data_IF_884397375874
#
_entry.id   IF_884397375874
#
_cell.length_a   1.000
_cell.length_b   1.000
_cell.length_c   1.000
_cell.angle_alpha   90.00
_cell.angle_beta   90.00
_cell.angle_gamma   90.00
#
_symmetry.space_group_name_H-M   'P 1'
#
loop_
_entity.id
_entity.type
_entity.pdbx_description
1 polymer ?
#
# COMPACT_ATOMS: atom_id res chain seq x y z
N UNK A 1 -6.96 -21.76 33.84
CA UNK A 1 -7.25 -21.29 32.09
C UNK A 1 -6.35 -20.47 31.25
N UNK A 2 -5.93 -21.32 30.07
CA UNK A 2 -4.60 -20.53 29.62
C UNK A 2 -5.15 -19.37 28.74
N UNK A 3 -4.14 -18.40 28.88
CA UNK A 3 -4.30 -17.24 28.13
C UNK A 3 -4.16 -17.81 26.63
N UNK A 4 -5.27 -17.01 25.74
CA UNK A 4 -4.63 -17.38 24.21
C UNK A 4 -3.47 -16.59 23.74
N UNK A 5 -2.68 -17.22 23.49
CA UNK A 5 -1.20 -16.84 23.00
C UNK A 5 -1.77 -15.78 21.46
N UNK A 6 -1.37 -14.45 21.89
CA UNK A 6 -1.78 -13.60 21.16
C UNK A 6 -0.81 -13.97 19.64
N UNK A 7 -1.40 -14.62 18.49
CA UNK A 7 -1.02 -14.70 17.58
C UNK A 7 -0.49 -13.64 16.81
N UNK A 8 0.21 -13.39 15.47
CA UNK A 8 0.82 -12.40 14.77
C UNK A 8 -0.11 -11.05 14.36
N UNK A 9 0.05 -10.14 14.47
CA UNK A 9 -1.08 -8.63 13.92
C UNK A 9 -1.90 -8.49 12.81
N UNK A 10 -0.92 -9.55 11.55
CA UNK A 10 -1.17 -10.44 10.56
C UNK A 10 -1.47 -11.34 10.32
N UNK A 11 -1.95 -11.25 9.20
CA UNK A 11 -2.30 -13.00 8.62
C UNK A 11 -1.25 -12.85 7.73
N UNK A 12 0.00 -13.80 7.62
CA UNK A 12 0.76 -14.41 7.07
C UNK A 12 0.50 -14.79 5.90
N UNK A 13 1.11 -14.26 4.74
CA UNK A 13 1.04 -14.47 2.89
C UNK A 13 -0.27 -13.82 2.66
N UNK A 14 -1.08 -13.04 3.63
CA UNK A 14 -2.57 -12.07 3.15
C UNK A 14 -2.08 -10.10 2.70
N UNK A 15 -0.99 -10.09 2.46
CA UNK A 15 -0.62 -8.71 2.12
C UNK A 15 0.02 -8.78 0.27
N UNK A 16 -0.24 -7.57 0.05
CA UNK A 16 0.75 -7.07 -1.17
C UNK A 16 1.48 -5.83 -1.15
N UNK A 17 2.42 -6.01 -1.60
CA UNK A 17 3.40 -5.11 -1.11
C UNK A 17 4.05 -4.68 -2.68
N UNK A 18 4.25 -3.45 -3.24
CA UNK A 18 4.36 -2.99 -4.48
C UNK A 18 5.86 -1.61 -4.20
N UNK A 19 6.67 -1.52 -4.46
CA UNK A 19 7.93 -1.11 -4.43
C UNK A 19 8.01 0.18 -4.83
N UNK A 20 8.82 1.27 -4.52
CA UNK A 20 8.87 2.33 -5.23
C UNK A 20 9.20 2.20 -6.96
N UNK A 21 8.94 2.93 -7.85
CA UNK A 21 9.19 2.26 -9.33
C UNK A 21 9.27 3.72 -10.18
N UNK A 22 10.64 3.61 -10.86
CA UNK A 22 10.57 4.67 -11.89
C UNK A 22 10.23 3.52 -13.33
N UNK A 23 9.57 4.26 -13.98
CA UNK A 23 8.66 3.41 -15.32
C UNK A 23 8.65 4.32 -16.70
N UNK A 24 9.20 4.09 -17.75
CA UNK A 24 8.95 4.73 -18.65
C UNK A 24 8.14 3.47 -19.78
N UNK A 25 6.71 3.90 -20.02
CA UNK A 25 5.88 3.52 -20.64
C UNK A 25 5.11 3.57 -21.94
N UNK A 26 5.03 2.75 -23.11
CA UNK A 26 4.20 2.99 -24.13
C UNK A 26 3.02 2.61 -24.12
N UNK A 27 1.91 3.36 -24.54
CA UNK A 27 0.68 3.12 -24.69
C UNK A 27 0.26 3.09 -26.60
N UNK A 28 0.33 1.79 -26.88
CA UNK A 28 -0.74 1.98 -28.68
C UNK A 28 -1.88 2.17 -28.46
N UNK A 29 -2.26 3.28 -29.01
CA UNK A 29 -3.33 3.46 -29.59
C UNK A 29 -3.76 2.81 -30.71
N UNK A 30 -4.54 1.59 -30.29
CA UNK A 30 -5.58 0.98 -31.82
C UNK A 30 -6.38 2.31 -32.16
N UNK A 31 -6.77 2.37 -33.50
CA UNK A 31 -6.92 3.24 -33.93
C UNK A 31 -9.04 2.93 -33.42
N UNK A 32 -9.47 2.25 -32.88
CA UNK A 32 -10.88 2.43 -32.70
C UNK A 32 -11.32 1.76 -30.93
N UNK A 33 -11.83 3.10 -30.14
CA UNK A 33 -12.69 2.99 -29.33
C UNK A 33 -11.86 3.97 -27.93
N UNK A 34 -12.63 4.62 -27.36
CA UNK A 34 -12.40 5.67 -26.50
C UNK A 34 -12.31 4.57 -25.11
N UNK A 35 -11.64 3.99 -24.95
CA UNK A 35 -11.74 3.36 -23.59
C UNK A 35 -10.06 2.93 -22.89
N UNK A 36 -10.24 3.49 -22.07
CA UNK A 36 -8.55 3.59 -21.20
C UNK A 36 -8.52 2.04 -20.90
N UNK A 37 -7.77 1.36 -22.01
CA UNK A 37 -7.51 -0.29 -22.38
C UNK A 37 -5.95 -0.24 -21.46
N UNK A 38 -5.84 -0.86 -20.32
CA UNK A 38 -4.46 -1.67 -19.89
C UNK A 38 -4.02 -2.64 -20.49
N UNK A 39 -4.61 -3.21 -21.84
CA UNK A 39 -4.11 -4.36 -22.79
C UNK A 39 -2.94 -4.35 -23.47
N UNK A 40 -2.49 -2.86 -23.92
CA UNK A 40 -1.13 -2.66 -24.70
C UNK A 40 -0.27 -1.77 -24.05
N UNK A 41 0.08 -1.93 -22.96
CA UNK A 41 1.30 -1.28 -22.70
C UNK A 41 2.28 -1.66 -22.25
N UNK A 42 3.33 -1.10 -23.16
CA UNK A 42 4.97 -1.94 -23.33
C UNK A 42 5.66 -0.90 -22.02
N UNK A 43 6.11 -1.53 -21.18
CA UNK A 43 7.26 -0.70 -19.91
C UNK A 43 8.62 -0.92 -21.09
N UNK A 44 9.08 0.63 -21.53
CA UNK A 44 10.61 0.55 -22.45
C UNK A 44 11.55 0.62 -21.08
N UNK A 45 11.29 1.07 -19.74
CA UNK A 45 12.07 1.30 -18.21
C UNK A 45 11.47 1.03 -17.48
N UNK A 46 11.53 0.30 -16.50
CA UNK A 46 11.60 -0.50 -14.63
C UNK A 46 12.64 -0.55 -14.41
N UNK A 47 13.04 0.62 -12.93
CA UNK A 47 13.63 0.70 -12.21
C UNK A 47 13.23 0.72 -10.54
N UNK A 48 13.72 -0.10 -9.87
CA UNK A 48 13.48 0.40 -8.40
C UNK A 48 14.67 1.55 -7.44
N UNK A 49 15.54 1.58 -8.63
CA UNK A 49 16.61 2.40 -7.77
C UNK A 49 16.73 3.68 -8.32
N UNK A 50 17.35 4.84 -7.95
CA UNK A 50 18.00 5.91 -8.93
C UNK A 50 18.31 6.01 -10.12
N UNK A 51 17.25 6.65 -11.33
CA UNK A 51 17.56 6.73 -12.56
C UNK A 51 18.25 7.22 -13.11
N UNK A 52 19.22 7.18 -14.29
CA UNK A 52 20.14 8.07 -15.05
C UNK A 52 19.66 8.71 -16.57
N UNK A 53 19.30 9.82 -16.83
CA UNK A 53 18.89 10.07 -17.74
C UNK A 53 19.58 9.62 -19.16
N UNK A 54 20.71 9.14 -19.46
CA UNK A 54 20.89 8.15 -20.65
C UNK A 54 19.97 6.94 -20.43
N UNK A 55 19.66 6.10 -19.42
CA UNK A 55 18.67 4.86 -19.65
C UNK A 55 17.10 5.25 -20.05
N UNK A 56 16.74 6.85 -19.45
CA UNK A 56 15.59 7.28 -19.93
C UNK A 56 15.42 7.69 -21.37
N UNK A 57 16.62 7.90 -21.97
CA UNK A 57 16.75 8.48 -23.15
C UNK A 57 17.16 7.40 -24.18
N UNK A 58 17.41 6.07 -23.91
CA UNK A 58 17.77 4.93 -24.37
C UNK A 58 16.47 4.38 -24.77
N UNK A 59 15.59 4.50 -23.19
CA UNK A 59 14.29 4.14 -23.56
C UNK A 59 13.61 4.40 -24.80
N UNK A 60 13.58 5.42 -24.25
CA UNK A 60 12.98 6.54 -25.58
C UNK A 60 13.12 6.69 -27.05
N UNK A 61 14.20 5.74 -27.15
CA UNK A 61 14.53 5.31 -28.47
C UNK A 61 13.73 4.05 -29.51
N UNK A 62 13.32 3.74 -28.40
CA UNK A 62 12.32 2.21 -28.63
C UNK A 62 10.75 2.79 -28.50
N UNK A 63 10.43 3.97 -28.13
CA UNK A 63 9.10 4.44 -28.36
C UNK A 63 8.50 4.80 -30.01
N UNK A 64 7.48 3.70 -29.57
CA UNK A 64 7.06 4.21 -31.43
C UNK A 64 5.10 4.47 -30.53
N UNK A 65 4.91 4.91 -29.46
CA UNK A 65 4.02 5.47 -29.47
C UNK A 65 3.95 6.58 -28.23
N UNK A 66 2.64 6.75 -27.57
CA UNK A 66 2.35 7.55 -26.28
C UNK A 66 3.02 7.10 -25.55
N UNK A 67 4.68 7.88 -24.92
CA UNK A 67 5.56 7.45 -24.05
C UNK A 67 5.18 8.24 -22.37
N UNK A 68 4.59 7.82 -21.86
CA UNK A 68 4.88 8.27 -20.40
C UNK A 68 5.93 8.33 -19.35
N UNK A 69 6.58 9.21 -18.42
CA UNK A 69 7.36 8.84 -17.47
C UNK A 69 6.76 8.72 -16.29
N UNK A 70 7.05 7.55 -15.58
CA UNK A 70 6.07 7.44 -14.12
C UNK A 70 7.00 7.27 -12.98
N UNK A 71 6.66 7.92 -12.24
CA UNK A 71 7.06 7.34 -10.92
C UNK A 71 5.91 6.75 -9.80
N UNK A 72 6.51 5.63 -9.12
CA UNK A 72 5.14 5.26 -8.66
C UNK A 72 5.69 4.98 -7.15
N UNK A 73 5.09 5.59 -5.78
CA UNK A 73 5.85 5.42 -4.76
C UNK A 73 5.39 3.72 -3.76
N UNK A 74 5.67 3.79 -3.09
CA UNK A 74 5.54 2.65 -2.24
C UNK A 74 3.83 2.50 -1.65
N UNK A 75 3.49 1.22 -1.89
CA UNK A 75 2.27 0.84 -1.25
C UNK A 75 2.23 -0.76 -0.77
N UNK A 76 1.17 -0.86 0.24
CA UNK A 76 1.70 -1.68 0.90
C UNK A 76 -0.24 -1.91 1.57
N UNK A 77 -0.44 -3.07 1.48
CA UNK A 77 -2.19 -3.76 1.60
C UNK A 77 -1.94 -4.71 2.46
N UNK A 78 -2.63 -4.37 3.55
CA UNK A 78 -2.45 -5.64 5.30
C UNK A 78 -3.42 -6.51 5.47
N UNK A 79 -3.65 -7.47 5.80
CA UNK A 79 -5.25 -7.89 6.05
C UNK A 79 -4.84 -7.90 8.03
N UNK A 80 -5.36 -7.54 8.22
CA UNK A 80 -5.20 -7.29 9.92
C UNK A 80 -6.44 -8.19 10.62
N UNK A 81 -6.07 -8.89 11.69
CA UNK A 81 -7.18 -9.75 12.64
C UNK A 81 -8.08 -8.72 13.17
N UNK A 82 -7.90 -7.78 13.84
CA UNK A 82 -8.72 -7.05 14.65
C UNK A 82 -8.87 -5.64 13.91
N UNK A 83 -9.78 -4.69 14.06
CA UNK A 83 -9.40 -3.38 14.03
C UNK A 83 -9.15 -2.62 14.65
N UNK A 84 -8.77 -2.82 15.70
CA UNK A 84 -7.67 -2.51 16.57
C UNK A 84 -6.21 -2.61 16.01
N UNK A 85 -5.54 -3.61 15.72
CA UNK A 85 -4.35 -3.81 15.06
C UNK A 85 -4.62 -2.96 13.49
N UNK A 86 -5.43 -2.66 12.75
CA UNK A 86 -5.25 -1.97 11.75
C UNK A 86 -5.27 -0.30 12.35
N UNK A 87 -6.26 0.44 13.19
CA UNK A 87 -6.10 1.47 13.95
C UNK A 87 -4.52 1.85 14.52
N UNK A 88 -3.98 0.62 14.90
CA UNK A 88 -2.52 0.96 15.41
C UNK A 88 -1.84 1.57 13.85
N UNK A 89 -1.81 0.25 12.60
CA UNK A 89 -0.95 0.02 11.80
C UNK A 89 -1.51 1.54 10.77
N UNK A 90 -2.72 2.13 10.58
CA UNK A 90 -3.10 3.22 10.29
C UNK A 90 -2.24 4.42 10.97
N UNK A 91 -2.66 4.64 12.06
CA UNK A 91 -2.02 5.42 13.20
C UNK A 91 -0.16 5.66 13.00
N UNK A 92 0.60 4.60 13.21
CA UNK A 92 1.84 4.81 12.38
C UNK A 92 2.06 5.36 10.73
N UNK A 93 1.20 5.04 9.91
CA UNK A 93 1.05 5.25 8.31
C UNK A 93 1.02 6.72 8.62
N UNK A 94 0.26 7.09 8.99
CA UNK A 94 0.04 8.72 8.87
C UNK A 94 1.38 9.26 9.51
N UNK A 95 1.72 9.04 10.29
CA UNK A 95 2.29 10.21 11.55
C UNK A 95 4.25 9.56 10.68
N UNK A 96 4.27 8.30 9.77
CA UNK A 96 5.29 8.69 8.86
C UNK A 96 5.33 9.08 7.73
N UNK A 97 4.00 9.69 7.32
CA UNK A 97 3.89 10.59 6.01
C UNK A 97 2.80 9.79 4.60
N UNK A 98 2.10 8.95 4.93
CA UNK A 98 1.52 8.16 4.43
C UNK A 98 -0.27 8.29 4.80
N UNK A 99 -0.57 9.87 4.24
CA UNK A 99 -1.47 10.24 4.76
C UNK A 99 -2.73 9.67 3.49
N UNK A 100 -3.08 9.00 2.77
CA UNK A 100 -3.59 8.65 1.66
C UNK A 100 -3.76 7.06 2.02
N UNK A 101 -3.45 6.26 3.38
CA UNK A 101 -3.79 5.41 3.85
C UNK A 101 -5.54 5.22 4.67
N UNK A 102 -5.91 4.19 4.38
CA UNK A 102 -7.13 3.53 4.90
C UNK A 102 -7.58 2.14 5.27
N UNK A 103 -8.69 2.28 6.05
CA UNK A 103 -9.06 0.59 6.51
C UNK A 103 -10.22 0.64 5.45
N UNK A 104 -9.94 -0.51 4.97
CA UNK A 104 -11.56 -1.09 4.37
C UNK A 104 -11.84 -2.48 5.21
N UNK A 105 -13.45 -2.31 5.80
CA UNK A 105 -14.06 -3.78 6.28
C UNK A 105 -14.90 -4.22 4.90
N UNK A 106 -14.16 -5.50 4.21
CA UNK A 106 -14.91 -6.22 3.33
C UNK A 106 -16.16 -7.05 4.09
N UNK A 107 -16.80 -7.86 2.92
CA UNK A 107 -17.66 -8.47 3.48
C UNK A 107 -17.03 -10.10 4.24
N UNK A 108 -18.14 -10.37 5.03
CA UNK A 108 -17.39 -11.32 6.17
C UNK A 108 -16.46 -10.94 7.30
N UNK A 109 -16.34 -9.00 7.52
CA UNK A 109 -15.25 -9.34 8.15
C UNK A 109 -13.72 -8.91 8.11
N UNK A 110 -13.60 -9.29 6.89
CA UNK A 110 -12.32 -8.83 6.18
C UNK A 110 -11.83 -7.46 6.42
N UNK A 111 -10.39 -7.30 7.50
CA UNK A 111 -10.40 -5.95 7.56
C UNK A 111 -8.81 -5.69 6.83
N UNK A 112 -8.81 -4.88 5.81
CA UNK A 112 -7.51 -4.63 4.72
C UNK A 112 -7.11 -2.93 4.96
N UNK A 113 -6.25 -3.06 6.12
CA UNK A 113 -5.01 -1.89 6.13
C UNK A 113 -4.32 -1.74 4.46
N UNK A 114 -4.48 -0.17 4.52
CA UNK A 114 -4.14 0.21 2.92
C UNK A 114 -2.84 1.49 3.19
N UNK A 115 -1.30 1.18 3.03
CA UNK A 115 -0.51 1.87 2.98
C UNK A 115 0.00 2.56 2.03
N UNK A 116 -0.05 3.88 1.60
CA UNK A 116 -0.01 4.90 0.42
C UNK A 116 0.17 5.75 0.33
N UNK A 117 0.68 6.78 -0.31
CA UNK A 117 0.97 7.74 -0.68
C UNK A 117 0.66 8.59 -1.82
N UNK A 118 0.44 9.93 -1.71
CA UNK A 118 0.41 10.14 -3.36
C UNK A 118 1.41 11.34 -4.25
N UNK A 119 2.26 10.84 -3.66
CA UNK A 119 3.90 11.30 -4.24
C UNK A 119 4.38 10.64 -5.08
N UNK A 120 3.41 10.48 -6.10
CA UNK A 120 3.51 10.07 -7.68
C UNK A 120 4.12 11.24 -8.56
N UNK A 121 4.76 11.21 -10.02
CA UNK A 121 5.05 11.85 -10.83
C UNK A 121 4.35 11.14 -12.23
N UNK A 122 3.74 11.97 -13.04
CA UNK A 122 3.23 11.31 -14.28
C UNK A 122 3.70 12.20 -15.64
N UNK A 123 3.82 12.19 -16.26
CA UNK A 123 4.45 13.10 -17.52
C UNK A 123 4.40 12.47 -18.74
N UNK A 124 3.49 12.72 -20.12
CA UNK A 124 3.96 12.70 -21.41
C UNK A 124 4.98 12.60 -21.57
N UNK A 125 5.55 12.13 -22.20
CA UNK A 125 7.01 12.33 -23.09
C UNK A 125 7.03 12.79 -24.81
N UNK A 126 6.05 11.42 -25.31
CA UNK A 126 6.17 11.81 -26.84
C UNK A 126 4.33 11.36 -27.11
N UNK A 127 4.67 12.05 -28.09
CA UNK A 127 2.88 11.67 -28.84
C UNK A 127 3.23 11.27 -30.40
N UNK A 128 2.46 9.82 -30.51
CA UNK A 128 2.33 9.24 -31.77
C UNK A 128 3.65 9.22 -32.16
N UNK A 129 4.88 8.24 -31.25
CA UNK A 129 5.84 7.97 -31.14
C UNK A 129 7.56 9.28 -31.62
N UNK A 130 6.44 10.82 -31.62
CA UNK A 130 7.33 11.80 -31.19
C UNK A 130 7.83 12.72 -30.13
N UNK A 131 9.26 12.22 -29.77
CA UNK A 131 9.22 13.24 -28.81
C UNK A 131 8.99 14.76 -28.73
N UNK A 132 8.16 15.13 -27.29
CA UNK A 132 7.39 16.39 -27.40
C UNK A 132 8.09 16.95 -26.16
N UNK A 133 9.07 16.77 -25.78
CA UNK A 133 9.87 17.39 -24.60
C UNK A 133 11.52 17.38 -25.16
N UNK A 134 12.23 18.39 -24.44
CA UNK A 134 13.79 18.82 -24.56
C UNK A 134 14.22 17.40 -23.48
N UNK A 135 15.84 17.01 -24.21
CA UNK A 135 16.66 16.11 -23.25
C UNK A 135 17.14 16.78 -21.82
N UNK A 136 17.16 18.78 -21.67
CA UNK A 136 16.87 19.12 -20.46
C UNK A 136 15.80 19.08 -19.89
N UNK A 137 14.79 18.90 -20.27
CA UNK A 137 13.36 18.85 -19.23
C UNK A 137 13.13 17.56 -19.09
N UNK A 138 13.82 16.60 -19.53
CA UNK A 138 14.35 14.79 -19.70
C UNK A 138 15.04 14.49 -18.10
N UNK A 139 16.00 15.22 -18.44
CA UNK A 139 17.09 15.32 -17.13
C UNK A 139 16.53 15.88 -15.88
N UNK A 140 15.98 17.08 -15.93
CA UNK A 140 15.15 17.37 -14.80
C UNK A 140 14.00 16.75 -14.08
N UNK A 141 13.14 16.54 -14.98
CA UNK A 141 12.13 15.42 -14.45
C UNK A 141 12.77 13.79 -13.73
N UNK A 142 13.88 13.46 -14.21
CA UNK A 142 14.57 12.51 -13.23
C UNK A 142 15.14 12.79 -12.39
N UNK A 143 16.11 14.20 -11.98
CA UNK A 143 16.19 14.93 -10.62
C UNK A 143 15.30 14.79 -9.66
N UNK A 144 13.67 15.44 -10.68
CA UNK A 144 12.58 14.95 -9.27
C UNK A 144 12.26 13.74 -9.26
N UNK A 145 12.23 12.76 -10.08
CA UNK A 145 11.95 11.51 -9.96
C UNK A 145 12.83 10.67 -8.72
N UNK A 146 14.20 10.78 -8.90
CA UNK A 146 15.07 10.65 -7.89
C UNK A 146 14.99 11.56 -6.58
N UNK A 147 14.67 12.41 -6.52
CA UNK A 147 14.30 13.02 -5.05
C UNK A 147 12.84 12.62 -4.46
N UNK A 148 12.17 12.49 -5.39
CA UNK A 148 10.86 11.46 -5.05
C UNK A 148 11.09 9.89 -4.23
N UNK A 149 12.06 9.15 -5.09
CA UNK A 149 12.89 8.33 -4.37
C UNK A 149 13.24 8.34 -3.47
N UNK A 150 13.92 8.71 -2.93
CA UNK A 150 14.21 9.32 -1.25
C UNK A 150 13.59 9.39 -0.68
N UNK A 151 12.44 10.68 -0.79
CA UNK A 151 11.70 10.91 0.09
C UNK A 151 10.87 9.74 0.46
N UNK A 152 10.38 8.70 -0.36
CA UNK A 152 9.51 7.61 -0.27
C UNK A 152 10.77 6.40 0.40
N UNK A 153 12.01 6.26 0.20
CA UNK A 153 12.56 5.47 0.95
C UNK A 153 12.51 6.09 2.82
N UNK A 154 12.88 7.38 2.86
CA UNK A 154 12.75 8.26 4.04
C UNK A 154 11.25 7.63 4.86
N UNK A 155 10.18 8.03 4.32
CA UNK A 155 8.77 6.97 4.84
C UNK A 155 9.18 6.41 4.93
N UNK A 156 9.33 5.51 4.55
CA UNK A 156 9.26 3.59 4.56
C UNK A 156 10.13 3.09 5.73
N UNK A 157 11.29 4.03 5.96
CA UNK A 157 12.09 3.91 6.74
C UNK A 157 11.39 4.33 8.32
N UNK A 158 10.69 5.51 8.38
CA UNK A 158 10.05 6.10 9.39
C UNK A 158 9.11 5.38 9.80
N UNK A 159 8.52 4.46 8.51
CA UNK A 159 6.66 3.45 9.15
C UNK A 159 7.42 2.61 9.69
N UNK A 160 8.36 1.83 9.02
CA UNK A 160 9.39 0.69 9.82
C UNK A 160 9.37 0.80 11.53
N UNK A 161 10.47 1.75 11.96
CA UNK A 161 10.92 2.10 12.94
C UNK A 161 9.41 2.29 13.59
N UNK A 162 8.55 3.07 13.27
CA UNK A 162 7.66 3.46 14.26
C UNK A 162 6.75 2.15 14.36
N UNK A 163 6.52 0.92 13.45
CA UNK A 163 6.09 -0.08 13.42
C UNK A 163 6.53 -0.94 14.64
N UNK A 164 7.67 -1.47 14.46
CA UNK A 164 8.51 -1.89 15.30
C UNK A 164 8.27 -1.45 16.63
N UNK A 165 8.23 -0.15 16.82
CA UNK A 165 8.17 0.80 18.67
C UNK A 165 6.70 0.24 19.06
N UNK A 166 5.75 0.30 17.80
CA UNK A 166 3.89 0.70 18.48
C UNK A 166 4.15 -1.14 18.82
N UNK A 167 4.68 -2.34 18.21
CA UNK A 167 4.46 -3.28 18.44
C UNK A 167 5.64 -4.03 19.68
N UNK A 168 6.04 -3.19 19.76
CA UNK A 168 7.24 -3.24 21.02
C UNK A 168 6.78 -2.48 22.63
N UNK A 169 5.88 -1.96 22.45
CA UNK A 169 4.81 -1.12 23.14
C UNK A 169 3.31 -1.92 23.27
N UNK A 170 3.08 -2.66 22.43
CA UNK A 170 1.64 -3.39 22.45
C UNK A 170 2.21 -4.62 23.37
N UNK A 171 2.99 -5.14 23.70
CA UNK A 171 3.80 -6.24 24.29
C UNK A 171 3.51 -5.60 25.61
N UNK A 172 2.72 -6.44 26.66
CA UNK A 172 2.07 -5.88 28.26
C UNK A 172 3.50 -5.97 28.84
N UNK A 173 4.02 -5.20 29.67
CA UNK A 173 4.91 -5.29 31.29
C UNK A 173 4.12 -6.62 32.06
N UNK A 174 4.02 -7.82 31.32
CA UNK A 174 3.48 -8.76 32.36
C UNK A 174 4.53 -9.28 33.08
N UNK A 175 5.34 -8.60 33.87
CA UNK A 175 6.03 -8.92 35.01
C UNK A 175 6.30 -7.68 35.93
N UNK A 176 4.96 -7.52 36.86
CA UNK A 176 5.33 -7.00 38.35
C UNK A 176 3.69 -6.54 38.45
N UNK A 177 2.65 -7.36 38.99
CA UNK A 177 1.40 -7.18 40.16
C UNK A 177 1.12 -5.73 40.47
N UNK A 178 -0.12 -5.30 41.47
CA UNK A 178 -1.14 -6.42 41.86
C UNK A 178 -2.37 -5.41 40.98
N UNK A 179 -3.56 -6.07 40.95
CA UNK A 179 -5.13 -5.60 40.91
C UNK A 179 -5.27 -4.22 41.91
N UNK A 180 -6.26 -3.72 41.42
CA UNK A 180 -7.40 -2.89 42.11
C UNK A 180 -8.19 -2.76 40.81
N UNK A 181 -9.87 -2.49 41.54
CA UNK A 181 -10.63 -3.49 40.60
C UNK A 181 -11.35 -2.24 39.89
N UNK A 182 -12.38 -2.84 38.74
CA UNK A 182 -12.98 -2.59 37.90
C UNK A 182 -14.52 -0.93 38.35
N UNK A 183 -14.37 0.26 37.46
CA UNK A 183 -15.45 0.50 37.38
C UNK A 183 -15.99 1.09 36.13
N UNK A 184 -17.13 0.31 35.96
CA UNK A 184 -18.53 0.63 34.93
C UNK A 184 -18.70 2.24 34.74
N UNK A 185 -18.19 2.08 33.36
CA UNK A 185 -19.27 3.52 32.75
C UNK A 185 -19.17 2.80 31.14
N UNK A 186 -20.46 2.46 30.94
CA UNK A 186 -21.09 2.29 29.82
C UNK A 186 -22.25 3.38 29.81
N UNK A 187 -21.84 4.73 29.10
CA UNK A 187 -22.94 5.98 27.95
C UNK A 187 -22.83 6.23 26.73
N UNK A 188 -23.01 5.08 25.68
CA UNK A 188 -23.40 5.68 25.00
C UNK A 188 -25.40 5.52 24.28
N UNK A 189 -25.92 6.14 24.95
CA UNK A 189 -27.33 5.90 24.42
C UNK A 189 -27.95 6.05 23.13
N UNK A 190 -28.68 5.21 23.04
CA UNK A 190 -29.86 5.27 21.34
C UNK A 190 -30.79 6.10 21.89
N UNK A 191 -30.46 7.08 20.04
CA UNK A 191 -31.61 7.36 19.81
C UNK A 191 -31.38 7.82 18.05
N UNK A 192 -32.34 7.53 16.80
CA UNK A 192 -33.30 7.79 16.87
C UNK A 192 -33.46 7.03 15.40
N UNK A 193 -34.20 6.21 15.09
CA UNK A 193 -35.54 5.54 14.27
C UNK A 193 -35.41 6.73 12.42
N UNK A 194 -35.69 5.58 11.67
CA UNK A 194 -36.83 5.32 10.56
C UNK A 194 -36.78 4.02 10.08
N UNK A 195 -37.78 3.37 9.62
CA UNK A 195 -38.66 2.29 9.88
C UNK A 195 -38.27 1.64 8.57
N UNK A 196 -37.82 0.02 8.21
CA UNK A 196 -38.47 -0.81 7.55
C UNK A 196 -38.07 -0.99 5.88
N UNK A 197 -37.59 -2.08 5.44
CA UNK A 197 -37.87 -2.88 4.70
C UNK A 197 -37.27 -4.35 4.34
N UNK A 198 -38.00 -5.06 4.22
CA UNK A 198 -37.80 -6.94 4.38
C UNK A 198 -36.97 -6.72 3.02
N UNK A 199 -35.94 -8.17 3.16
CA UNK A 199 -35.41 -8.71 2.21
C UNK A 199 -34.27 -10.08 2.63
N UNK A 200 -34.98 -11.71 2.81
CA UNK A 200 -34.21 -12.33 2.74
C UNK A 200 -33.45 -12.79 1.86
N UNK A 201 -31.97 -13.33 2.25
CA UNK A 201 -31.42 -14.38 1.38
C UNK A 201 -30.46 -15.86 2.32
N UNK A 202 -30.37 -16.57 2.00
CA UNK A 202 -29.75 -17.80 2.98
C UNK A 202 -28.06 -17.98 2.83
N UNK A 203 -27.56 -18.55 3.86
CA UNK A 203 -25.84 -18.45 3.55
C UNK A 203 -25.58 -19.90 2.87
N UNK A 204 -24.70 -20.11 2.01
CA UNK A 204 -23.88 -21.45 1.39
C UNK A 204 -22.33 -21.10 2.66
N UNK A 205 -22.15 -22.05 2.53
CA UNK A 205 -20.87 -22.69 3.24
C UNK A 205 -19.54 -22.93 2.44
N UNK A 206 -18.71 -22.91 2.65
CA UNK A 206 -17.01 -23.75 2.25
C UNK A 206 -15.97 -23.10 3.16
N UNK A 207 -15.65 -23.82 4.26
CA UNK A 207 -14.51 -24.89 3.92
C UNK A 207 -13.03 -23.86 4.28
N UNK A 208 -12.48 -23.91 5.39
CA UNK A 208 -10.79 -23.09 6.15
C UNK A 208 -10.27 -24.32 5.37
N UNK A 209 -9.19 -23.55 4.94
CA UNK A 209 -7.72 -24.41 4.99
C UNK A 209 -6.54 -24.32 6.50
N UNK A 210 -5.74 -25.25 6.80
CA UNK A 210 -5.41 -24.99 8.02
C UNK A 210 -3.72 -24.06 8.15
N UNK A 211 -3.60 -23.79 9.08
CA UNK A 211 -2.66 -22.88 10.06
C UNK A 211 -1.52 -23.16 10.04
N UNK A 212 -0.07 -22.78 9.12
CA UNK A 212 0.97 -22.79 9.22
C UNK A 212 1.75 -21.76 9.45
N UNK A 213 2.55 -21.96 10.96
CA UNK A 213 2.56 -20.86 12.05
C UNK A 213 4.41 -20.72 11.25
N UNK A 214 4.40 -19.91 10.72
CA UNK A 214 6.01 -19.46 10.59
C UNK A 214 5.83 -17.71 10.44
N UNK A 215 6.37 -16.53 11.53
CA UNK A 215 6.79 -15.80 10.89
C UNK A 215 6.14 -14.27 10.43
N UNK A 216 5.80 -13.69 11.28
CA UNK A 216 5.24 -12.48 10.74
C UNK A 216 6.74 -11.46 10.65
N UNK A 217 7.69 -11.58 10.72
CA UNK A 217 9.19 -11.05 10.47
C UNK A 217 9.40 -10.63 9.20
N UNK A 218 9.79 -12.66 8.77
CA UNK A 218 10.00 -12.36 7.65
C UNK A 218 9.41 -12.21 6.43
N UNK A 219 7.95 -11.70 6.55
CA UNK A 219 7.72 -11.18 5.85
C UNK A 219 7.87 -9.71 5.03
N UNK A 220 8.58 -9.27 6.23
CA UNK A 220 8.89 -7.83 6.05
C UNK A 220 10.35 -7.50 5.74
N UNK A 221 10.96 -8.83 5.96
CA UNK A 221 12.66 -9.03 5.51
C UNK A 221 12.71 -9.05 4.15
N UNK A 222 11.84 -9.97 3.21
CA UNK A 222 11.72 -10.31 1.79
C UNK A 222 11.50 -8.98 1.10
N UNK A 223 10.19 -7.81 1.60
CA UNK A 223 10.32 -6.51 1.53
C UNK A 223 10.92 -5.60 0.76
N UNK A 224 12.35 -5.63 1.46
CA UNK A 224 13.47 -4.79 1.78
C UNK A 224 14.55 -5.13 1.09
N UNK A 225 14.58 -6.16 0.55
CA UNK A 225 15.67 -6.71 -0.69
C UNK A 225 15.59 -6.47 -2.23
#
# INVERSE_FOLDING_TARGET
MGSPSKGPLFIPGAGSAHRAIVTVCVHRQDTDGSGIQKKNCTWLLVTHEPCAKDDVMTALEKATGDAVFKFEPFVLHVLCRELQDAQLLHSVAIDSGFRNSGITVGRGGKITMAVRSTHCLEVPLSHKGRLMVSEEYIEFLVHVANQKMEENMRRIDRFHKGLELALEAAVPADTLFPEVPQKSHSVYLHRRKRRAAQGQADPSRELEPQDDTESSLALFAEIMI
#
